data_IF_823447914784
#
_entry.id   IF_823447914784
#
_cell.length_a   1.000
_cell.length_b   1.000
_cell.length_c   1.000
_cell.angle_alpha   90.00
_cell.angle_beta   90.00
_cell.angle_gamma   90.00
#
_symmetry.space_group_name_H-M   'P 1'
#
loop_
_entity.id
_entity.type
_entity.pdbx_description
1 polymer ?
#
# COMPACT_ATOMS: atom_id res chain seq x y z
N UNK A 1 -3.12 8.64 15.03
CA UNK A 1 -3.29 8.25 14.07
C UNK A 1 -2.04 7.15 13.49
N UNK A 2 -0.64 7.78 13.77
CA UNK A 2 0.65 6.96 12.74
C UNK A 2 0.65 5.68 13.64
N UNK A 3 0.95 5.29 15.00
CA UNK A 3 0.56 4.18 15.15
C UNK A 3 -0.34 2.78 14.41
N UNK A 4 -1.53 3.60 13.86
CA UNK A 4 -2.03 2.41 12.99
C UNK A 4 -1.50 1.58 11.68
N UNK A 5 -1.21 3.09 11.00
CA UNK A 5 -0.68 3.21 9.67
C UNK A 5 0.16 2.02 9.76
N UNK A 6 1.45 2.32 10.83
CA UNK A 6 2.64 1.35 10.65
C UNK A 6 2.31 -0.04 11.41
N UNK A 7 1.78 -0.27 12.27
CA UNK A 7 0.81 -1.88 12.35
C UNK A 7 0.42 -2.57 11.32
N UNK A 8 -0.94 -1.47 10.63
CA UNK A 8 -1.14 -2.15 9.11
C UNK A 8 0.24 -2.69 8.00
N UNK A 9 1.33 -1.62 8.22
CA UNK A 9 2.34 -2.44 7.33
C UNK A 9 3.17 -3.47 7.65
N UNK A 10 3.09 -3.48 8.82
CA UNK A 10 3.78 -4.96 9.51
C UNK A 10 3.59 -5.96 9.44
N UNK A 11 1.76 -5.86 9.69
CA UNK A 11 0.93 -6.99 9.23
C UNK A 11 0.63 -7.52 7.85
N UNK A 12 0.78 -6.58 7.41
CA UNK A 12 0.96 -6.60 5.56
C UNK A 12 1.73 -7.49 5.22
N UNK A 13 3.36 -7.09 5.80
CA UNK A 13 4.70 -8.05 6.04
C UNK A 13 4.41 -9.24 5.93
N UNK A 14 3.93 -9.77 7.13
CA UNK A 14 3.82 -10.75 8.00
C UNK A 14 2.72 -11.83 7.04
N UNK A 15 1.91 -11.20 6.69
CA UNK A 15 0.99 -12.25 5.82
C UNK A 15 1.38 -12.52 4.36
N UNK A 16 1.82 -11.52 3.87
CA UNK A 16 2.66 -11.58 2.22
C UNK A 16 3.88 -12.70 2.81
N UNK A 17 4.94 -12.25 3.97
CA UNK A 17 5.74 -13.76 4.52
C UNK A 17 5.36 -15.07 4.39
N UNK A 18 4.10 -15.29 5.31
CA UNK A 18 3.41 -16.35 5.37
C UNK A 18 2.79 -17.23 4.36
N UNK A 19 2.14 -16.28 3.71
CA UNK A 19 1.60 -16.45 2.38
C UNK A 19 2.49 -17.43 1.09
N UNK A 20 3.95 -16.71 1.02
CA UNK A 20 4.63 -17.49 0.47
C UNK A 20 5.26 -18.42 0.79
N UNK A 21 5.35 -18.89 1.53
CA UNK A 21 5.67 -20.22 2.56
C UNK A 21 4.85 -21.03 2.82
N UNK A 22 3.64 -20.73 2.99
CA UNK A 22 2.19 -21.87 2.68
C UNK A 22 1.77 -22.22 1.35
N UNK A 23 2.31 -21.17 0.07
CA UNK A 23 2.60 -21.34 -1.17
C UNK A 23 3.13 -21.85 -1.81
N UNK A 24 4.44 -22.18 -1.26
CA UNK A 24 5.64 -22.78 -1.68
C UNK A 24 5.22 -24.26 -1.55
N UNK A 25 4.71 -24.32 -0.04
CA UNK A 25 4.14 -26.35 0.29
C UNK A 25 3.05 -26.24 -0.40
N UNK A 26 2.15 -25.34 -0.65
CA UNK A 26 0.79 -26.07 -1.47
C UNK A 26 1.27 -25.90 -2.79
N UNK A 27 1.73 -25.82 -3.12
CA UNK A 27 2.52 -25.87 -4.90
C UNK A 27 3.55 -27.63 -4.76
N UNK A 28 4.06 -27.48 -3.53
CA UNK A 28 5.11 -28.77 -3.84
C UNK A 28 4.19 -30.26 -3.39
N UNK A 29 3.12 -29.91 -2.71
CA UNK A 29 1.87 -30.89 -2.20
C UNK A 29 0.81 -31.06 -3.21
N UNK A 30 0.53 -30.13 -4.02
CA UNK A 30 -0.36 -30.52 -5.24
C UNK A 30 -1.80 -30.41 -4.65
N UNK A 31 -1.70 -29.47 -3.05
CA UNK A 31 -2.91 -29.26 -2.55
C UNK A 31 -3.85 -28.32 -2.92
N UNK A 32 -4.81 -28.19 -3.71
CA UNK A 32 -5.62 -27.45 -4.81
C UNK A 32 -6.29 -26.05 -2.92
N UNK A 33 -6.62 -27.10 -2.09
CA UNK A 33 -7.40 -25.84 -0.82
C UNK A 33 -5.84 -24.84 0.00
N UNK A 34 -4.60 -25.19 -0.21
CA UNK A 34 -3.14 -24.51 0.43
C UNK A 34 -3.57 -23.06 -0.50
N UNK A 35 -3.51 -23.42 -2.44
CA UNK A 35 -2.91 -22.68 -3.54
C UNK A 35 -4.13 -21.17 -3.13
N UNK A 36 -5.30 -21.45 -2.56
CA UNK A 36 -6.87 -21.15 -2.77
C UNK A 36 -6.90 -19.98 -1.48
N UNK A 37 -6.03 -20.72 -0.23
CA UNK A 37 -5.82 -20.14 0.87
C UNK A 37 -5.02 -18.69 0.50
N UNK A 38 -3.73 -19.19 -0.41
CA UNK A 38 -2.82 -17.81 -0.46
C UNK A 38 -3.17 -17.15 -1.29
N UNK A 39 -4.61 -17.26 -2.27
CA UNK A 39 -4.65 -16.37 -3.10
C UNK A 39 -5.69 -15.21 -2.33
N UNK A 40 -6.35 -15.94 -1.31
CA UNK A 40 -6.79 -14.38 -0.50
C UNK A 40 -5.99 -14.21 0.68
N UNK A 41 -5.23 -14.56 1.01
CA UNK A 41 -4.16 -14.01 2.22
C UNK A 41 -3.22 -12.70 1.11
N UNK A 42 -3.19 -12.82 -0.20
CA UNK A 42 -2.64 -11.94 -0.95
C UNK A 42 -3.71 -10.89 -1.49
N UNK A 43 -5.02 -10.92 -1.01
CA UNK A 43 -5.96 -10.46 -1.32
C UNK A 43 -5.97 -9.51 -0.28
N UNK A 44 -6.00 -9.83 0.63
CA UNK A 44 -6.14 -8.92 2.67
C UNK A 44 -4.72 -8.32 2.57
N UNK A 45 -3.71 -9.19 2.04
CA UNK A 45 -2.14 -8.29 2.83
C UNK A 45 -2.73 -6.49 0.93
N UNK A 46 -2.95 -6.65 -0.14
CA UNK A 46 -3.17 -5.64 -1.07
C UNK A 46 -4.43 -4.61 -0.44
N UNK A 47 -5.15 -5.13 0.44
CA UNK A 47 -6.56 -4.18 1.47
C UNK A 47 -5.65 -3.70 2.44
N UNK A 48 -4.76 -4.04 2.83
CA UNK A 48 -3.67 -3.79 3.66
C UNK A 48 -3.32 -2.59 3.74
N UNK A 49 -2.09 -2.86 2.36
CA UNK A 49 -1.25 -2.38 1.93
C UNK A 49 -2.03 -0.69 1.15
N UNK A 50 -3.24 -0.70 0.76
CA UNK A 50 -4.26 0.14 0.35
C UNK A 50 -4.44 1.10 1.17
N UNK A 51 -5.07 0.44 2.14
CA UNK A 51 -5.38 1.56 3.40
C UNK A 51 -3.85 2.31 3.70
N UNK A 52 -3.07 1.89 4.15
CA UNK A 52 -1.49 2.32 4.52
C UNK A 52 -1.41 3.84 3.54
N UNK A 53 -1.96 3.20 2.05
CA UNK A 53 -1.20 4.17 0.85
C UNK A 53 -1.99 5.19 0.84
N UNK A 54 -3.41 4.88 1.16
CA UNK A 54 -4.65 6.17 1.72
C UNK A 54 -4.23 6.77 2.73
N UNK A 55 -4.47 6.12 4.01
CA UNK A 55 -3.41 7.32 4.97
C UNK A 55 -2.44 8.40 4.26
N UNK A 56 -1.51 7.79 3.67
CA UNK A 56 -0.33 8.45 3.37
C UNK A 56 -1.02 9.68 2.64
N UNK A 57 -1.90 9.51 1.72
CA UNK A 57 -2.17 10.15 0.31
C UNK A 57 -3.30 11.28 0.79
N UNK A 58 -3.96 11.09 1.85
CA UNK A 58 -4.66 11.86 2.36
C UNK A 58 -4.06 12.91 3.61
N UNK A 59 -2.85 12.22 4.30
CA UNK A 59 -2.42 13.22 5.39
C UNK A 59 -1.42 14.18 4.03
N UNK A 60 -1.05 13.70 3.10
CA UNK A 60 -0.50 14.71 2.06
C UNK A 60 -1.55 15.87 1.35
N UNK A 61 -2.01 15.10 1.07
CA UNK A 61 -3.74 16.25 0.98
C UNK A 61 -3.93 17.50 1.72
N UNK A 62 -3.83 16.97 2.62
CA UNK A 62 -4.84 17.09 4.04
C UNK A 62 -3.49 18.51 4.48
N UNK A 63 -1.88 18.14 4.14
CA UNK A 63 -1.08 19.61 4.49
C UNK A 63 -0.78 20.16 3.05
N UNK A 64 -1.86 19.92 1.96
CA UNK A 64 -1.73 20.87 0.85
C UNK A 64 -3.27 22.05 0.66
N UNK A 65 -3.98 22.02 1.64
CA UNK A 65 -5.14 22.95 0.97
C UNK A 65 -4.96 23.78 1.77
N UNK A 66 -4.01 24.96 2.00
CA UNK A 66 -4.38 26.23 2.86
C UNK A 66 -3.09 26.97 1.57
N UNK A 67 -2.09 26.99 0.73
CA UNK A 67 -1.37 27.61 -0.04
C UNK A 67 -2.34 28.07 -1.62
N UNK A 68 -3.61 27.51 -1.83
CA UNK A 68 -4.02 27.89 -3.51
C UNK A 68 -5.11 28.36 -2.97
N UNK A 69 -5.63 28.66 -1.55
CA UNK A 69 -7.03 29.47 -1.55
C UNK A 69 -6.63 30.90 -1.22
N UNK A 70 -7.15 31.96 -2.03
CA UNK A 70 -6.80 33.22 -1.41
C UNK A 70 -7.12 33.65 -0.03
N UNK A 71 -6.27 34.87 0.92
CA UNK A 71 -6.95 35.71 1.55
C UNK A 71 -7.69 35.23 2.98
N UNK A 72 -6.83 36.66 4.31
CA UNK A 72 -7.47 36.51 5.47
C UNK A 72 -7.48 34.95 6.29
N UNK A 73 -7.23 35.62 7.53
CA UNK A 73 -7.64 34.86 8.79
C UNK A 73 -6.26 33.69 9.50
N UNK A 74 -5.08 34.56 10.40
CA UNK A 74 -4.54 34.14 11.45
C UNK A 74 -5.13 32.73 11.87
N UNK A 75 -3.65 32.11 11.35
CA UNK A 75 -3.59 30.67 12.10
C UNK A 75 -2.22 30.47 12.40
N UNK A 76 -1.78 29.85 13.48
CA UNK A 76 -0.49 29.70 14.13
C UNK A 76 0.12 31.20 14.61
N UNK A 77 -0.05 31.16 15.75
CA UNK A 77 0.97 31.86 17.28
C UNK A 77 2.16 32.39 16.96
N UNK A 78 1.82 33.78 15.50
CA UNK A 78 3.22 34.17 15.67
C UNK A 78 2.67 35.73 15.14
N UNK A 79 2.82 36.50 15.86
CA UNK A 79 2.33 37.81 15.67
C UNK A 79 3.15 38.23 14.43
N UNK A 80 3.19 37.86 12.97
CA UNK A 80 3.68 38.16 11.73
C UNK A 80 3.07 39.75 11.75
N UNK A 81 3.48 40.57 11.94
CA UNK A 81 3.55 41.93 11.34
C UNK A 81 3.49 41.95 9.69
N UNK A 82 1.77 42.67 9.13
CA UNK A 82 1.96 43.30 8.54
C UNK A 82 3.22 43.37 7.47
N UNK A 83 4.02 42.68 6.45
CA UNK A 83 5.19 43.20 5.86
C UNK A 83 6.05 42.32 5.65
N UNK A 84 6.47 41.44 4.27
CA UNK A 84 7.44 40.92 4.06
C UNK A 84 7.96 39.36 4.81
N UNK A 85 7.40 39.09 6.48
CA UNK A 85 7.94 37.99 6.53
C UNK A 85 7.31 36.67 6.06
N UNK A 86 6.11 36.85 5.65
CA UNK A 86 5.57 35.51 4.91
C UNK A 86 5.90 34.93 3.85
N UNK A 87 6.65 36.01 3.26
CA UNK A 87 7.48 35.40 1.78
C UNK A 87 8.56 34.82 2.04
N UNK A 88 9.30 35.03 3.07
CA UNK A 88 10.49 34.70 3.49
C UNK A 88 10.24 33.18 4.25
N UNK A 89 9.40 32.90 4.82
CA UNK A 89 8.94 31.91 4.88
C UNK A 89 8.59 30.50 4.04
N UNK A 90 8.06 31.04 3.21
CA UNK A 90 7.78 30.04 1.70
C UNK A 90 9.14 28.90 1.63
N UNK A 91 10.21 29.50 1.53
CA UNK A 91 11.17 28.70 0.99
C UNK A 91 11.71 27.60 2.44
N UNK A 92 11.44 28.12 3.23
CA UNK A 92 11.56 27.21 4.64
C UNK A 92 10.83 26.15 4.93
N UNK A 93 9.90 25.81 4.21
CA UNK A 93 8.69 25.10 4.50
C UNK A 93 8.74 24.39 3.35
N UNK A 94 9.45 25.15 1.91
CA UNK A 94 9.55 24.08 0.63
C UNK A 94 10.94 23.07 1.18
N UNK A 95 11.50 23.24 2.06
CA UNK A 95 12.43 21.93 2.56
C UNK A 95 12.08 20.86 3.45
N UNK A 96 10.50 21.35 3.55
CA UNK A 96 9.48 19.79 4.36
C UNK A 96 8.96 19.01 3.09
N UNK A 97 9.43 19.48 1.72
CA UNK A 97 8.92 18.72 0.60
C UNK A 97 9.33 17.54 0.47
N UNK A 98 9.66 16.64 1.21
CA UNK A 98 10.27 15.44 0.79
C UNK A 98 9.77 14.33 -0.17
N UNK A 99 10.63 14.47 -1.47
CA UNK A 99 10.46 14.23 -2.43
C UNK A 99 10.20 12.66 -2.37
N UNK A 100 9.35 12.06 -1.68
CA UNK A 100 9.42 10.48 -1.66
C UNK A 100 8.48 9.98 -2.92
N UNK A 101 9.18 10.62 -3.90
CA UNK A 101 7.56 9.95 -5.10
C UNK A 101 8.15 8.47 -5.27
N UNK A 102 9.06 8.32 -5.03
CA UNK A 102 9.60 6.86 -5.61
C UNK A 102 9.33 5.81 -4.18
N UNK A 103 9.46 6.33 -3.22
CA UNK A 103 7.88 4.99 -2.56
C UNK A 103 6.72 4.82 -2.16
N UNK A 104 6.17 6.58 -2.89
CA UNK A 104 4.82 6.06 -3.45
C UNK A 104 4.65 5.08 -4.47
N UNK A 105 5.60 5.47 -5.72
CA UNK A 105 4.82 5.02 -6.91
C UNK A 105 5.04 3.36 -6.78
N UNK A 106 6.39 2.98 -5.92
CA UNK A 106 6.77 1.96 -5.15
C UNK A 106 5.62 0.82 -4.43
N UNK A 107 5.31 2.08 -3.45
CA UNK A 107 3.70 1.01 -3.05
C UNK A 107 2.80 0.96 -3.84
N UNK A 108 2.26 2.14 -5.04
CA UNK A 108 1.38 1.28 -5.99
C UNK A 108 1.64 0.19 -6.46
N UNK A 109 2.81 0.05 -7.15
CA UNK A 109 3.57 -0.75 -7.74
C UNK A 109 3.39 -2.16 -7.26
N UNK A 110 3.55 -2.25 -5.35
CA UNK A 110 3.55 -3.38 -4.71
C UNK A 110 1.84 -4.03 -4.56
N UNK A 111 0.82 -2.74 -4.59
CA UNK A 111 -0.39 -3.26 -4.46
C UNK A 111 -0.66 -3.57 -5.66
N UNK A 112 -0.43 -3.28 -7.09
CA UNK A 112 -0.53 -4.19 -8.19
C UNK A 112 -0.07 -5.11 -8.35
N UNK A 113 1.06 -5.31 -7.56
CA UNK A 113 1.52 -6.69 -8.06
C UNK A 113 1.35 -8.00 -6.91
N UNK A 114 1.07 -7.38 -5.71
CA UNK A 114 0.03 -8.30 -5.06
C UNK A 114 -1.76 -8.86 -5.52
N UNK A 115 -2.15 -7.72 -6.52
CA UNK A 115 -3.51 -8.41 -7.58
C UNK A 115 -3.26 -9.06 -8.36
N UNK A 116 -1.90 -8.72 -9.21
CA UNK A 116 -2.02 -9.60 -10.11
C UNK A 116 -0.96 -11.11 -9.57
N UNK A 117 -0.59 -11.35 -8.60
CA UNK A 117 -0.41 -12.23 -8.10
C UNK A 117 -1.30 -13.15 -7.51
N UNK A 118 -2.16 -12.57 -6.74
CA UNK A 118 -3.90 -13.43 -6.20
C UNK A 118 -4.47 -13.68 -7.42
N UNK A 119 -4.73 -12.70 -9.11
CA UNK A 119 -5.14 -13.38 -10.06
C UNK A 119 -4.73 -14.53 -10.46
N UNK A 120 -3.31 -14.76 -10.68
CA UNK A 120 -2.00 -15.87 -10.54
C UNK A 120 -2.78 -16.79 -10.12
N UNK A 121 -2.11 -16.80 -8.45
CA UNK A 121 -2.09 -17.63 -7.80
C UNK A 121 -3.85 -18.72 -7.94
N UNK A 122 -5.45 -17.42 -8.29
CA UNK A 122 -6.23 -18.08 -8.84
C UNK A 122 -6.69 -18.83 -10.07
N UNK A 123 -5.91 -18.65 -10.93
CA UNK A 123 -5.60 -19.32 -11.99
C UNK A 123 -4.85 -20.48 -11.84
N UNK A 124 -3.55 -20.49 -11.15
CA UNK A 124 -3.13 -21.74 -11.06
C UNK A 124 -3.74 -22.45 -9.75
N UNK A 125 -4.84 -22.61 -9.15
CA UNK A 125 -5.86 -23.31 -8.63
C UNK A 125 -6.63 -23.63 -9.68
N UNK A 126 -7.84 -23.19 -10.78
CA UNK A 126 -8.10 -23.44 -11.60
C UNK A 126 -7.39 -24.81 -12.72
N UNK A 127 -6.01 -24.05 -13.00
CA UNK A 127 -5.06 -24.60 -13.67
C UNK A 127 -5.02 -26.33 -13.03
N UNK A 128 -4.56 -26.54 -12.43
CA UNK A 128 -4.06 -27.87 -11.12
C UNK A 128 -5.87 -28.29 -10.95
N UNK A 129 -6.88 -27.48 -10.94
CA UNK A 129 -8.36 -28.66 -10.96
C UNK A 129 -8.80 -28.73 -12.61
N UNK A 130 -7.85 -28.51 -13.18
CA UNK A 130 -8.19 -28.83 -14.80
C UNK A 130 -7.16 -29.49 -15.05
N UNK A 131 -5.85 -29.69 -14.68
CA UNK A 131 -4.83 -30.90 -15.07
C UNK A 131 -5.58 -31.88 -14.17
N UNK A 132 -5.58 -32.18 -13.70
CA UNK A 132 -6.32 -33.63 -12.59
C UNK A 132 -6.26 -34.97 -13.90
N UNK A 133 -6.94 -34.49 -15.30
CA UNK A 133 -7.09 -35.76 -16.45
C UNK A 133 -5.64 -36.39 -16.62
N UNK A 134 -4.57 -35.74 -16.50
CA UNK A 134 -3.13 -36.76 -17.07
C UNK A 134 -2.96 -37.33 -16.29
N UNK A 135 -3.28 -37.66 -15.13
CA UNK A 135 -2.99 -39.22 -13.84
C UNK A 135 -4.48 -39.97 -13.61
N UNK A 136 -5.69 -39.93 -14.34
CA UNK A 136 -6.16 -40.86 -15.04
C UNK A 136 -6.41 -41.76 -16.25
N UNK A 137 -5.34 -40.84 -16.94
CA UNK A 137 -4.70 -42.03 -18.14
C UNK A 137 -3.46 -42.70 -18.21
N UNK A 138 -2.91 -42.85 -16.80
CA UNK A 138 -2.07 -43.98 -16.42
C UNK A 138 -2.76 -45.06 -15.50
#
# INVERSE_FOLDING_TARGET
>A
MQNLSISCSLVCLIILGSAALVGAFGVCQRQISAILITGVMYLLAALFALFTLMIIHFKRQQGRPMLDSDYDGTVDGIVARPGGAAIMAKPLLGARVFLTSWSLDLGWGGVVLCAIASVLWILLSKIMRYNPFSTLMI
#
